data_IF_160721650060
#
_entry.id   IF_160721650060
#
_cell.length_a   1.000
_cell.length_b   1.000
_cell.length_c   1.000
_cell.angle_alpha   90.00
_cell.angle_beta   90.00
_cell.angle_gamma   90.00
#
_symmetry.space_group_name_H-M   'P 1'
#
loop_
_entity.id
_entity.type
_entity.pdbx_description
1 polymer ?
#
# COMPACT_ATOMS: atom_id res chain seq x y z
N UNK A 1 19.73 -59.71 -32.48
CA UNK A 1 20.55 -58.35 -31.69
C UNK A 1 20.35 -56.99 -32.33
N UNK A 2 19.28 -55.97 -31.30
CA UNK A 2 19.88 -55.55 -30.51
C UNK A 2 19.95 -53.96 -31.14
N UNK A 3 19.38 -52.92 -30.55
CA UNK A 3 19.58 -51.74 -31.46
C UNK A 3 20.68 -50.70 -29.99
N UNK A 4 20.87 -49.42 -30.73
CA UNK A 4 20.93 -48.29 -30.04
C UNK A 4 20.14 -46.90 -30.80
N UNK A 5 19.65 -46.00 -30.37
CA UNK A 5 19.18 -44.75 -31.21
C UNK A 5 19.99 -43.89 -30.60
N UNK A 6 20.45 -42.68 -31.25
CA UNK A 6 20.29 -41.27 -30.58
C UNK A 6 19.01 -40.67 -30.30
N UNK A 7 18.76 -40.17 -29.32
CA UNK A 7 17.74 -39.29 -29.16
C UNK A 7 17.66 -38.00 -28.73
N UNK A 8 17.45 -36.52 -29.39
CA UNK A 8 17.41 -35.57 -29.15
C UNK A 8 16.82 -35.09 -28.06
N UNK A 9 16.78 -33.86 -27.09
CA UNK A 9 15.88 -33.35 -26.35
C UNK A 9 15.57 -32.08 -26.45
N UNK A 10 14.39 -31.94 -27.28
CA UNK A 10 14.27 -30.31 -27.86
C UNK A 10 14.07 -29.21 -26.48
N UNK A 11 14.47 -27.76 -27.00
CA UNK A 11 13.98 -26.60 -26.07
C UNK A 11 12.41 -26.38 -26.55
N UNK A 12 11.96 -26.40 -25.56
CA UNK A 12 10.22 -25.75 -25.81
C UNK A 12 10.25 -24.34 -25.32
N UNK A 13 9.96 -24.29 -27.08
CA UNK A 13 9.94 -22.56 -27.42
C UNK A 13 8.53 -22.06 -27.27
N UNK A 14 8.33 -21.24 -26.29
CA UNK A 14 7.23 -20.43 -26.40
C UNK A 14 7.02 -19.96 -27.49
N UNK A 15 5.52 -19.88 -27.81
CA UNK A 15 5.31 -19.09 -28.80
C UNK A 15 3.64 -18.44 -28.24
N UNK A 16 3.82 -16.65 -28.39
CA UNK A 16 2.49 -16.37 -28.49
C UNK A 16 1.63 -16.51 -29.46
N UNK A 17 0.56 -16.75 -29.18
CA UNK A 17 -0.75 -16.28 -29.93
C UNK A 17 -0.87 -14.82 -30.40
N UNK A 18 -0.43 -14.10 -30.89
CA UNK A 18 -1.58 -12.60 -30.90
C UNK A 18 -2.28 -13.09 -32.34
N UNK A 19 -3.88 -12.16 -31.72
CA UNK A 19 -4.65 -12.76 -32.54
C UNK A 19 -5.39 -11.37 -32.78
N UNK A 20 -5.29 -10.30 -33.50
CA UNK A 20 -6.24 -9.56 -34.22
C UNK A 20 -7.08 -9.60 -34.34
N UNK A 21 -8.15 -9.20 -34.06
CA UNK A 21 -9.29 -9.33 -34.62
C UNK A 21 -10.12 -8.01 -34.94
N UNK A 22 -10.61 -7.12 -35.65
CA UNK A 22 -11.22 -6.08 -35.96
C UNK A 22 -12.78 -6.22 -35.64
N UNK A 23 -13.76 -6.06 -35.23
CA UNK A 23 -14.94 -6.65 -35.42
C UNK A 23 -16.13 -5.59 -34.99
N UNK A 24 -16.17 -4.58 -35.70
CA UNK A 24 -17.36 -4.22 -35.62
C UNK A 24 -18.95 -4.37 -35.90
N UNK A 25 -19.80 -4.41 -34.67
CA UNK A 25 -21.40 -4.91 -34.93
C UNK A 25 -22.44 -3.94 -34.03
N UNK A 26 -22.63 -3.45 -34.93
CA UNK A 26 -24.14 -2.44 -33.91
C UNK A 26 -25.24 -3.07 -33.31
N UNK A 27 -25.36 -2.76 -32.19
CA UNK A 27 -27.29 -3.10 -31.66
C UNK A 27 -27.49 -2.00 -31.23
N UNK A 28 -28.79 -2.13 -31.69
CA UNK A 28 -29.95 -1.08 -31.59
C UNK A 28 -30.53 -0.85 -30.15
N UNK A 29 -30.58 0.44 -30.04
CA UNK A 29 -31.07 0.51 -28.31
C UNK A 29 -32.34 0.70 -28.97
N UNK A 30 -33.76 0.56 -27.26
CA UNK A 30 -34.66 0.65 -26.98
C UNK A 30 -34.77 1.38 -25.95
N UNK A 31 -36.11 1.91 -25.17
CA UNK A 31 -35.59 3.32 -24.79
C UNK A 31 -36.31 2.78 -23.22
N UNK A 32 -35.60 3.31 -22.22
CA UNK A 32 -36.76 3.32 -20.90
C UNK A 32 -35.96 3.80 -19.91
N UNK A 33 -36.25 4.91 -19.13
CA UNK A 33 -36.14 5.80 -17.83
C UNK A 33 -34.56 6.11 -17.26
N UNK A 34 -34.40 6.91 -16.14
CA UNK A 34 -33.48 8.07 -16.08
C UNK A 34 -31.95 7.80 -15.87
N UNK A 35 -31.45 8.87 -16.05
CA UNK A 35 -29.78 8.51 -15.39
C UNK A 35 -29.50 9.64 -14.64
N UNK A 36 -29.22 9.09 -13.21
CA UNK A 36 -29.14 9.23 -11.99
C UNK A 36 -27.71 9.54 -11.60
N UNK A 37 -26.71 9.27 -11.93
CA UNK A 37 -25.43 8.74 -11.50
C UNK A 37 -24.18 9.91 -12.03
N UNK A 38 -24.19 10.16 -13.48
CA UNK A 38 -22.96 10.98 -14.20
C UNK A 38 -22.55 11.94 -13.61
N UNK A 39 -23.38 13.06 -12.79
CA UNK A 39 -22.98 14.13 -12.29
C UNK A 39 -22.22 14.40 -10.97
N UNK A 40 -21.69 13.58 -10.18
CA UNK A 40 -21.45 13.34 -8.83
C UNK A 40 -19.84 13.20 -9.50
N UNK A 41 -19.19 12.87 -10.11
CA UNK A 41 -17.78 12.46 -10.44
C UNK A 41 -17.03 13.78 -11.32
N UNK A 42 -17.47 14.56 -11.93
CA UNK A 42 -16.91 15.46 -12.93
C UNK A 42 -16.58 17.16 -12.01
N UNK A 43 -17.41 17.19 -10.83
CA UNK A 43 -17.15 18.00 -9.96
C UNK A 43 -16.08 18.09 -8.65
N UNK A 44 -15.47 16.52 -8.64
CA UNK A 44 -14.06 16.65 -7.41
C UNK A 44 -13.29 17.39 -8.34
N UNK A 45 -12.49 16.64 -9.47
CA UNK A 45 -11.43 16.48 -10.41
C UNK A 45 -11.41 17.93 -10.29
N UNK A 46 -12.13 19.42 -10.60
CA UNK A 46 -11.90 20.99 -10.96
C UNK A 46 -11.71 21.09 -9.75
N UNK A 47 -12.06 20.88 -8.63
CA UNK A 47 -11.72 21.20 -7.01
C UNK A 47 -9.97 21.31 -6.75
N UNK A 48 -9.75 19.89 -6.69
CA UNK A 48 -8.83 19.21 -6.10
C UNK A 48 -7.46 19.65 -6.85
N UNK A 49 -7.54 20.36 -8.31
CA UNK A 49 -6.51 20.85 -9.02
C UNK A 49 -5.91 22.35 -8.74
N UNK A 50 -7.43 22.94 -8.17
CA UNK A 50 -6.97 24.31 -7.68
C UNK A 50 -6.80 24.25 -6.11
N UNK A 51 -6.28 23.49 -4.87
CA UNK A 51 -6.37 23.26 -4.35
C UNK A 51 -4.78 22.90 -4.37
N UNK A 52 -4.15 22.30 -5.51
CA UNK A 52 -2.78 21.82 -5.33
C UNK A 52 -1.86 23.19 -5.43
N UNK A 53 -2.52 23.98 -6.72
CA UNK A 53 -1.81 24.59 -7.29
C UNK A 53 -1.48 25.76 -6.09
N UNK A 54 -2.59 26.31 -5.17
CA UNK A 54 -2.86 27.20 -3.79
C UNK A 54 -1.80 26.26 -3.16
N UNK A 55 -1.45 25.25 -2.89
CA UNK A 55 -0.39 24.87 -2.23
C UNK A 55 1.01 24.53 -2.25
N UNK A 56 1.22 24.56 -3.56
CA UNK A 56 2.56 24.63 -4.24
C UNK A 56 2.76 26.65 -4.49
N UNK A 57 2.18 27.24 -3.94
CA UNK A 57 2.35 28.39 -4.05
C UNK A 57 3.41 28.88 -1.97
N UNK A 58 2.28 28.17 -1.38
CA UNK A 58 2.46 28.81 0.02
C UNK A 58 3.54 28.14 0.50
N UNK A 59 4.01 26.58 -0.47
CA UNK A 59 5.62 26.38 -0.19
C UNK A 59 6.69 27.08 -0.06
N UNK A 60 6.56 28.11 -1.05
CA UNK A 60 7.58 28.85 -1.45
C UNK A 60 8.08 30.09 -0.58
N UNK A 61 7.04 30.68 0.39
CA UNK A 61 6.68 31.55 1.60
C UNK A 61 7.08 30.89 2.66
N UNK A 62 6.97 29.32 3.19
CA UNK A 62 7.30 28.72 4.00
C UNK A 62 8.95 28.10 3.76
N UNK A 63 9.67 27.72 2.87
CA UNK A 63 11.09 27.68 2.98
C UNK A 63 12.24 28.68 2.64
N UNK A 64 11.60 30.11 2.85
CA UNK A 64 12.35 31.20 3.10
C UNK A 64 12.00 31.36 4.94
N UNK A 65 11.24 31.19 5.40
CA UNK A 65 10.84 31.45 6.72
C UNK A 65 12.13 30.40 7.43
N UNK A 66 12.15 29.37 7.04
CA UNK A 66 12.78 27.86 7.59
C UNK A 66 13.77 28.21 7.35
N UNK A 67 14.48 29.12 6.71
CA UNK A 67 16.73 29.42 6.98
C UNK A 67 16.73 29.87 8.18
N UNK A 68 15.75 30.81 8.96
CA UNK A 68 16.25 31.92 9.93
C UNK A 68 16.00 30.84 11.47
N UNK A 69 16.16 29.82 11.47
CA UNK A 69 15.56 28.83 12.73
C UNK A 69 16.62 27.82 12.90
N UNK A 70 17.14 27.07 12.04
CA UNK A 70 18.57 26.33 12.01
C UNK A 70 19.93 26.82 12.99
N UNK A 71 20.21 28.39 12.60
CA UNK A 71 20.84 28.79 13.64
C UNK A 71 20.87 28.97 15.25
N UNK A 72 19.78 28.02 15.61
CA UNK A 72 19.86 28.57 17.09
C UNK A 72 19.65 27.12 17.82
N UNK A 73 19.55 25.71 16.97
CA UNK A 73 19.60 24.81 18.38
C UNK A 73 20.87 23.84 18.23
N UNK A 74 22.05 24.31 18.80
CA UNK A 74 23.30 23.95 18.53
C UNK A 74 24.27 23.88 19.65
N UNK A 75 23.36 23.66 21.20
CA UNK A 75 24.23 23.94 22.31
C UNK A 75 23.36 22.05 23.08
N UNK A 76 24.99 21.43 23.73
CA UNK A 76 24.61 20.86 24.88
C UNK A 76 23.63 19.51 24.56
N UNK A 77 23.93 17.57 24.66
CA UNK A 77 24.75 17.16 25.53
C UNK A 77 24.19 17.06 26.80
N UNK A 78 24.27 15.79 27.64
CA UNK A 78 24.48 14.68 27.28
C UNK A 78 24.20 13.61 28.67
N UNK A 79 25.23 12.16 28.35
CA UNK A 79 25.62 11.72 29.46
C UNK A 79 24.87 10.33 29.72
N UNK A 80 25.34 9.22 30.42
CA UNK A 80 24.30 7.80 30.90
C UNK A 80 26.01 7.57 31.90
N UNK A 81 26.02 6.12 32.18
CA UNK A 81 24.77 4.90 32.46
C UNK A 81 24.71 4.29 34.10
N UNK A 82 24.59 2.82 33.96
CA UNK A 82 25.23 1.82 34.92
C UNK A 82 23.76 1.56 36.47
N UNK A 83 23.74 0.67 37.20
CA UNK A 83 23.52 -1.06 37.19
C UNK A 83 22.08 -1.55 37.26
N UNK A 84 22.04 -2.53 37.75
CA UNK A 84 23.10 -3.64 38.30
C UNK A 84 22.48 -5.03 38.52
N UNK A 85 22.46 -6.15 39.11
CA UNK A 85 22.25 -7.74 38.71
C UNK A 85 21.32 -8.16 40.52
N UNK A 86 20.61 -9.40 40.38
CA UNK A 86 20.18 -10.69 40.98
C UNK A 86 18.83 -11.34 41.07
N UNK A 87 18.89 -12.56 41.47
CA UNK A 87 19.14 -13.56 41.20
C UNK A 87 18.20 -15.14 41.68
N UNK A 88 18.29 -16.25 41.02
CA UNK A 88 17.31 -17.36 41.92
C UNK A 88 16.74 -18.08 40.99
N UNK A 89 17.04 -19.57 41.44
CA UNK A 89 16.63 -20.92 41.08
C UNK A 89 15.42 -21.32 41.75
N UNK A 90 14.99 -22.35 41.94
CA UNK A 90 14.85 -23.74 40.33
C UNK A 90 14.64 -24.64 41.19
N UNK A 91 14.11 -25.95 40.48
CA UNK A 91 13.58 -27.33 40.65
C UNK A 91 12.27 -27.54 40.82
N UNK A 92 11.22 -28.33 40.64
CA UNK A 92 11.56 -29.52 39.56
C UNK A 92 10.39 -30.15 38.95
N UNK A 93 10.22 -31.39 38.18
CA UNK A 93 9.17 -32.15 37.92
C UNK A 93 8.12 -32.82 38.45
N UNK A 94 6.85 -33.87 38.23
CA UNK A 94 6.80 -34.28 36.86
C UNK A 94 4.99 -34.56 37.19
N UNK A 95 4.61 -34.91 36.34
CA UNK A 95 4.48 -35.96 34.83
C UNK A 95 3.33 -35.52 33.94
N UNK A 96 3.18 -36.30 32.86
CA UNK A 96 2.09 -36.92 32.08
C UNK A 96 1.17 -38.05 32.63
N UNK A 97 -0.07 -37.53 31.55
CA UNK A 97 -0.59 -37.06 30.50
C UNK A 97 -2.17 -36.52 30.56
N UNK A 98 -2.46 -35.82 29.77
CA UNK A 98 -4.20 -35.41 29.34
C UNK A 98 -4.08 -33.96 28.57
N UNK A 99 -2.98 -32.90 28.14
CA UNK A 99 -3.15 -31.65 28.02
C UNK A 99 -3.26 -30.94 26.37
N UNK A 100 -3.60 -31.82 25.47
CA UNK A 100 -3.04 -31.46 24.23
C UNK A 100 -5.18 -30.86 23.84
N UNK A 101 -6.02 -31.71 24.06
CA UNK A 101 -7.05 -31.75 23.80
C UNK A 101 -7.79 -30.71 24.66
N UNK A 102 -7.48 -30.22 25.95
CA UNK A 102 -8.36 -29.22 26.41
C UNK A 102 -7.38 -27.67 26.76
N UNK A 103 -6.34 -27.94 26.42
CA UNK A 103 -5.60 -26.69 25.62
C UNK A 103 -6.10 -25.96 23.98
N UNK A 104 -6.65 -27.34 23.33
CA UNK A 104 -6.90 -26.82 21.61
C UNK A 104 -8.74 -26.17 21.78
N UNK A 105 -9.28 -26.68 22.98
CA UNK A 105 -10.53 -26.38 23.58
C UNK A 105 -10.76 -25.22 24.22
N UNK A 106 -9.47 -24.93 24.86
CA UNK A 106 -9.40 -23.15 25.67
C UNK A 106 -8.79 -22.61 24.78
N UNK A 107 -7.89 -22.67 23.65
CA UNK A 107 -7.28 -21.92 22.42
C UNK A 107 -8.89 -21.31 21.68
N UNK A 108 -9.17 -22.39 21.15
CA UNK A 108 -10.46 -22.17 20.35
C UNK A 108 -11.35 -21.12 20.77
N UNK A 109 -11.88 -21.37 22.24
CA UNK A 109 -12.69 -20.17 22.80
C UNK A 109 -12.61 -19.15 22.90
N UNK A 110 -11.15 -18.77 23.49
CA UNK A 110 -10.51 -17.98 23.55
C UNK A 110 -10.24 -17.03 22.74
N UNK A 111 -10.12 -18.03 21.31
CA UNK A 111 -9.78 -17.24 20.03
C UNK A 111 -11.03 -16.68 19.65
N UNK A 112 -12.60 -17.65 19.73
CA UNK A 112 -13.61 -17.01 19.61
C UNK A 112 -14.34 -15.85 19.92
N UNK A 113 -13.65 -15.85 21.28
CA UNK A 113 -14.32 -14.78 22.28
C UNK A 113 -13.25 -13.44 21.57
N UNK A 114 -12.35 -13.52 21.24
CA UNK A 114 -11.23 -12.71 20.62
C UNK A 114 -12.24 -12.10 19.58
N UNK A 115 -12.69 -12.97 18.29
CA UNK A 115 -13.53 -12.53 17.34
C UNK A 115 -14.69 -11.98 17.66
N UNK A 116 -15.02 -12.49 18.26
CA UNK A 116 -16.63 -12.00 18.45
C UNK A 116 -16.29 -10.51 19.26
N UNK A 117 -15.06 -10.21 20.45
CA UNK A 117 -14.49 -8.69 20.54
C UNK A 117 -14.20 -7.76 19.49
N UNK A 118 -13.94 -8.69 18.64
CA UNK A 118 -13.34 -7.67 16.95
C UNK A 118 -14.24 -7.23 15.96
N UNK A 119 -15.27 -7.96 15.95
CA UNK A 119 -16.88 -7.57 15.26
C UNK A 119 -17.75 -6.50 16.12
N UNK A 120 -17.67 -6.59 17.32
CA UNK A 120 -18.14 -5.39 17.85
C UNK A 120 -17.86 -4.29 17.64
N UNK A 121 -15.47 -3.94 17.71
CA UNK A 121 -15.23 -3.02 17.72
C UNK A 121 -15.26 -3.03 16.03
N UNK A 122 -15.57 -3.33 15.26
CA UNK A 122 -15.82 -3.15 13.79
C UNK A 122 -16.85 -2.69 13.92
N UNK A 123 -17.82 -2.66 14.27
CA UNK A 123 -18.96 -1.93 14.23
C UNK A 123 -19.24 -1.12 14.80
N UNK A 124 -18.36 -0.22 16.37
CA UNK A 124 -18.17 0.97 16.57
C UNK A 124 -17.16 1.75 15.47
N UNK A 125 -16.01 1.14 15.01
CA UNK A 125 -15.07 2.07 14.08
C UNK A 125 -16.17 2.40 12.41
N UNK A 126 -17.23 1.88 12.56
CA UNK A 126 -17.85 1.95 11.52
C UNK A 126 -18.89 2.99 11.61
N UNK A 127 -19.09 2.94 12.76
CA UNK A 127 -20.26 4.06 13.18
C UNK A 127 -19.61 5.36 13.39
N UNK A 128 -18.22 5.50 13.99
CA UNK A 128 -17.03 6.40 14.31
C UNK A 128 -17.37 6.97 12.95
N UNK A 129 -16.82 5.88 11.61
CA UNK A 129 -16.39 6.14 11.00
C UNK A 129 -17.50 7.22 9.65
N UNK A 130 -18.69 6.74 9.77
CA UNK A 130 -19.81 7.13 9.31
C UNK A 130 -20.43 8.66 10.14
N UNK A 131 -19.92 8.49 11.33
CA UNK A 131 -19.79 10.01 11.81
C UNK A 131 -19.28 11.46 11.25
N UNK A 132 -18.06 10.62 11.14
CA UNK A 132 -16.48 11.66 10.18
C UNK A 132 -17.25 11.86 9.08
N UNK A 133 -18.04 10.76 8.08
CA UNK A 133 -18.37 11.03 6.68
C UNK A 133 -19.47 12.67 7.04
N UNK A 134 -20.37 12.78 8.22
CA UNK A 134 -20.79 13.75 8.31
C UNK A 134 -20.93 14.89 8.27
N UNK A 135 -19.79 14.81 9.47
CA UNK A 135 -18.96 16.09 9.66
C UNK A 135 -18.06 16.67 8.76
N UNK A 136 -17.04 16.11 7.33
CA UNK A 136 -16.61 16.29 6.45
C UNK A 136 -17.66 17.24 5.87
N UNK A 137 -18.70 16.82 5.24
CA UNK A 137 -20.23 17.03 4.69
C UNK A 137 -20.59 18.69 5.25
N UNK A 138 -20.34 18.61 6.65
CA UNK A 138 -20.91 20.13 7.35
C UNK A 138 -19.98 20.74 7.15
N UNK A 139 -18.47 20.87 7.26
CA UNK A 139 -17.07 21.64 7.27
C UNK A 139 -17.07 22.23 5.96
N UNK A 140 -17.46 21.11 4.93
CA UNK A 140 -17.07 21.26 3.18
C UNK A 140 -18.80 22.73 3.21
N UNK A 141 -19.78 22.23 3.76
CA UNK A 141 -21.01 23.23 3.82
C UNK A 141 -20.75 24.44 4.37
N UNK A 142 -19.91 24.60 5.13
CA UNK A 142 -19.37 25.80 6.15
C UNK A 142 -18.32 26.65 5.07
N UNK A 143 -16.94 26.03 4.30
CA UNK A 143 -16.48 26.19 3.37
C UNK A 143 -16.73 26.90 2.48
N UNK A 144 -17.68 26.57 1.21
CA UNK A 144 -18.75 26.68 -0.21
C UNK A 144 -18.80 28.05 0.78
N UNK A 145 -20.07 28.46 1.83
CA UNK A 145 -20.27 29.67 2.46
C UNK A 145 -19.41 30.45 2.40
N UNK A 146 -18.16 30.12 3.00
CA UNK A 146 -17.36 31.50 3.09
C UNK A 146 -15.98 31.73 1.34
N UNK A 147 -16.23 30.44 0.75
CA UNK A 147 -15.39 30.92 -0.55
C UNK A 147 -16.48 31.96 -1.36
N UNK A 148 -18.04 31.32 -1.41
CA UNK A 148 -19.20 32.37 -2.14
C UNK A 148 -18.92 33.53 -1.22
N UNK A 149 -18.50 33.97 -0.31
CA UNK A 149 -18.28 34.94 0.59
C UNK A 149 -17.15 35.99 -0.38
N UNK A 150 -16.06 35.29 -0.38
CA UNK A 150 -14.80 35.98 -0.91
C UNK A 150 -15.08 36.26 -2.42
N UNK A 151 -15.63 35.45 -3.13
CA UNK A 151 -16.24 35.61 -4.51
C UNK A 151 -17.55 36.66 -4.63
N UNK A 152 -18.02 37.07 -3.80
CA UNK A 152 -18.71 38.10 -3.43
C UNK A 152 -18.17 40.11 -3.41
N UNK A 153 -17.28 39.44 -2.57
CA UNK A 153 -16.40 40.40 -2.16
C UNK A 153 -15.48 40.98 -3.10
N UNK A 154 -15.02 39.78 -4.13
CA UNK A 154 -14.45 40.60 -5.39
C UNK A 154 -15.49 41.18 -6.34
N UNK A 155 -15.98 40.69 -6.70
CA UNK A 155 -17.50 41.02 -7.41
C UNK A 155 -17.69 42.50 -7.02
N UNK A 156 -18.14 43.31 -5.77
CA UNK A 156 -18.09 44.38 -5.54
C UNK A 156 -16.79 44.89 -5.43
N UNK A 157 -15.78 44.64 -5.39
CA UNK A 157 -14.26 45.39 -5.59
C UNK A 157 -13.77 45.60 -7.02
N UNK A 158 -14.32 44.84 -8.21
CA UNK A 158 -14.12 44.93 -9.35
C UNK A 158 -14.97 45.92 -10.15
N UNK A 159 -16.50 45.77 -9.45
CA UNK A 159 -17.53 46.99 -10.00
C UNK A 159 -17.17 48.10 -9.53
N UNK A 160 -16.75 48.57 -8.17
CA UNK A 160 -16.53 49.77 -7.95
C UNK A 160 -14.80 50.14 -8.21
N UNK A 161 -14.12 49.16 -9.00
CA UNK A 161 -13.17 49.06 -9.64
C UNK A 161 -11.87 50.06 -8.57
N UNK A 162 -11.91 49.81 -7.66
CA UNK A 162 -11.07 50.30 -6.33
C UNK A 162 -10.90 49.36 -5.45
N UNK A 163 -9.25 49.37 -5.70
CA UNK A 163 -8.76 48.57 -4.20
C UNK A 163 -8.49 49.00 -3.17
N UNK A 164 -9.51 49.36 -2.37
CA UNK A 164 -9.54 50.31 -1.05
C UNK A 164 -8.96 49.32 -0.25
N UNK A 165 -8.19 49.90 0.87
CA UNK A 165 -7.95 48.89 2.54
C UNK A 165 -8.73 48.53 3.31
N UNK A 166 -9.91 48.53 2.89
CA UNK A 166 -11.04 47.99 3.30
C UNK A 166 -11.51 46.74 2.88
N UNK A 167 -11.11 46.70 0.94
CA UNK A 167 -11.04 44.96 0.53
C UNK A 167 -9.82 44.52 0.68
N UNK A 168 -9.04 45.01 1.35
CA UNK A 168 -7.36 44.29 1.39
C UNK A 168 -7.39 43.57 2.70
N UNK A 169 -8.30 44.34 3.65
CA UNK A 169 -8.47 43.64 5.04
C UNK A 169 -9.18 42.59 5.21
N UNK A 170 -10.09 42.97 4.16
CA UNK A 170 -11.90 41.73 4.31
C UNK A 170 -11.30 40.77 3.61
N UNK A 171 -11.03 40.69 2.50
CA UNK A 171 -10.03 39.44 1.41
C UNK A 171 -9.14 38.97 2.29
N UNK A 172 -8.53 39.70 2.76
CA UNK A 172 -6.92 38.87 3.66
C UNK A 172 -7.79 38.09 5.14
N UNK A 173 -8.57 38.77 5.78
CA UNK A 173 -9.44 38.03 7.02
C UNK A 173 -10.58 36.90 5.82
N UNK A 174 -10.74 36.36 5.12
CA UNK A 174 -11.26 35.40 4.23
C UNK A 174 -10.84 34.66 4.07
N UNK A 175 -9.51 34.90 3.34
CA UNK A 175 -8.74 33.61 2.71
C UNK A 175 -8.12 33.44 4.14
N UNK A 176 -8.26 33.77 5.55
CA UNK A 176 -7.55 33.05 6.67
C UNK A 176 -8.34 31.89 7.23
N UNK A 177 -9.84 32.99 7.06
CA UNK A 177 -10.74 31.67 7.85
C UNK A 177 -11.09 30.18 6.58
N UNK A 178 -10.84 30.94 5.17
CA UNK A 178 -10.93 29.65 4.15
C UNK A 178 -9.73 28.69 4.04
N UNK A 179 -8.26 29.22 4.77
CA UNK A 179 -7.34 28.09 4.78
C UNK A 179 -7.59 27.40 6.12
N UNK A 180 -7.67 28.01 7.14
CA UNK A 180 -8.61 27.10 8.25
C UNK A 180 -9.53 26.18 8.27
N UNK A 181 -10.95 26.69 7.36
CA UNK A 181 -12.09 25.15 6.82
C UNK A 181 -11.52 24.32 6.62
N UNK A 182 -10.25 24.93 4.98
CA UNK A 182 -9.59 23.48 4.42
C UNK A 182 -9.23 22.41 5.39
N UNK A 183 -7.98 23.05 6.22
CA UNK A 183 -7.53 22.72 7.48
C UNK A 183 -8.23 21.61 8.40
N UNK A 184 -9.33 22.45 8.84
CA UNK A 184 -10.62 21.35 9.16
C UNK A 184 -11.09 20.28 8.45
N UNK A 185 -11.39 20.14 7.02
CA UNK A 185 -11.89 19.62 6.51
C UNK A 185 -10.90 18.22 6.09
N UNK A 186 -9.95 18.88 5.86
CA UNK A 186 -8.71 17.55 5.58
C UNK A 186 -8.02 17.08 6.74
N UNK A 187 -8.83 17.66 8.34
CA UNK A 187 -8.06 16.98 9.35
C UNK A 187 -8.93 15.70 10.13
N UNK A 188 -10.18 16.24 9.42
CA UNK A 188 -11.63 14.91 9.56
C UNK A 188 -11.48 13.79 8.67
N UNK A 189 -10.66 14.28 7.18
CA UNK A 189 -10.32 13.10 6.49
C UNK A 189 -9.50 12.35 6.49
N UNK A 190 -8.35 12.89 7.34
CA UNK A 190 -6.96 12.20 7.98
C UNK A 190 -8.06 11.03 9.02
N UNK A 191 -8.20 11.64 10.11
CA UNK A 191 -9.43 11.17 11.43
C UNK A 191 -10.30 9.72 10.33
N UNK A 192 -10.61 10.18 9.26
CA UNK A 192 -11.70 8.49 8.49
C UNK A 192 -11.05 7.88 8.18
N UNK A 193 -9.50 8.05 7.14
CA UNK A 193 -8.18 7.11 6.75
C UNK A 193 -7.70 6.41 7.90
N UNK A 194 -7.33 6.78 9.06
CA UNK A 194 -6.97 6.45 10.31
C UNK A 194 -7.81 4.92 10.60
N UNK A 195 -9.60 5.58 10.64
CA UNK A 195 -10.58 4.95 11.21
C UNK A 195 -10.71 3.64 10.01
N UNK A 196 -10.72 3.65 8.77
CA UNK A 196 -10.49 2.70 7.59
C UNK A 196 -9.35 1.57 7.83
N UNK A 197 -8.13 2.43 8.30
CA UNK A 197 -6.94 1.78 8.16
C UNK A 197 -7.43 0.53 9.84
N UNK A 198 -7.50 1.23 11.18
CA UNK A 198 -8.43 0.31 12.07
C UNK A 198 -9.28 -0.65 11.89
N UNK A 199 -9.80 -0.54 11.03
CA UNK A 199 -10.82 -1.39 10.48
C UNK A 199 -10.49 -2.44 9.38
N UNK A 200 -9.49 -2.12 8.46
CA UNK A 200 -8.27 -2.66 7.88
C UNK A 200 -7.85 -4.21 8.40
N UNK A 201 -6.92 -3.26 9.54
CA UNK A 201 -6.31 -4.37 10.57
C UNK A 201 -6.81 -5.42 11.14
N UNK A 202 -8.08 -4.88 11.75
CA UNK A 202 -8.69 -5.79 12.51
C UNK A 202 -9.44 -7.14 11.62
N UNK A 203 -9.73 -7.01 10.95
CA UNK A 203 -10.37 -7.82 9.25
C UNK A 203 -8.73 -8.55 9.11
N UNK A 204 -7.89 -7.83 8.97
CA UNK A 204 -6.81 -9.30 8.71
C UNK A 204 -6.37 -9.81 10.32
N UNK A 205 -5.96 -9.22 11.12
CA UNK A 205 -6.02 -9.88 12.21
C UNK A 205 -7.16 -11.44 12.40
N UNK A 206 -8.36 -11.03 12.27
CA UNK A 206 -8.92 -12.00 12.28
C UNK A 206 -8.91 -12.81 11.23
N UNK A 207 -8.86 -12.61 10.11
CA UNK A 207 -8.26 -13.79 9.17
C UNK A 207 -7.21 -14.60 9.53
N UNK A 208 -6.03 -13.85 9.81
CA UNK A 208 -4.74 -14.70 10.67
C UNK A 208 -5.12 -15.38 11.92
N UNK A 209 -6.09 -14.95 12.67
CA UNK A 209 -6.60 -15.30 14.30
C UNK A 209 -7.40 -16.84 13.43
N UNK A 210 -8.30 -16.71 12.45
CA UNK A 210 -9.09 -18.07 11.81
C UNK A 210 -7.76 -19.07 11.13
N UNK A 211 -6.96 -18.61 10.49
CA UNK A 211 -6.17 -19.58 9.99
C UNK A 211 -5.13 -20.46 11.04
N UNK A 212 -4.61 -19.46 12.42
CA UNK A 212 -4.15 -19.79 13.19
C UNK A 212 -4.89 -21.31 14.34
N UNK A 213 -6.07 -20.98 14.10
CA UNK A 213 -6.70 -21.18 14.95
C UNK A 213 -7.33 -22.84 14.48
N UNK A 214 -7.13 -23.11 13.13
CA UNK A 214 -7.54 -24.13 12.56
C UNK A 214 -8.76 -24.26 12.03
N UNK A 215 -9.20 -22.82 12.25
CA UNK A 215 -10.74 -22.80 12.29
C UNK A 215 -11.54 -22.81 10.83
N UNK A 216 -10.56 -22.62 9.88
CA UNK A 216 -10.83 -23.18 8.79
C UNK A 216 -11.08 -24.79 8.34
N UNK A 217 -12.46 -25.58 8.62
CA UNK A 217 -12.81 -26.72 8.78
C UNK A 217 -12.31 -27.98 7.87
N UNK A 218 -11.39 -28.41 8.00
CA UNK A 218 -10.61 -30.05 7.69
C UNK A 218 -11.93 -30.47 6.78
N UNK A 219 -12.94 -30.26 7.34
CA UNK A 219 -14.78 -31.13 7.12
C UNK A 219 -14.87 -30.36 6.11
N UNK A 220 -14.37 -29.23 5.34
CA UNK A 220 -15.21 -28.46 4.35
C UNK A 220 -13.93 -28.92 2.95
N UNK A 221 -13.95 -29.73 1.75
CA UNK A 221 -13.35 -30.27 0.86
C UNK A 221 -12.38 -29.09 0.84
N UNK A 222 -10.63 -29.27 0.71
CA UNK A 222 -9.94 -28.30 0.64
C UNK A 222 -10.52 -27.66 -0.10
N UNK A 223 -10.52 -26.23 0.12
CA UNK A 223 -10.58 -24.85 -0.76
C UNK A 223 -9.96 -25.15 -1.94
N UNK A 224 -10.84 -25.75 -3.16
CA UNK A 224 -10.48 -25.66 -4.32
C UNK A 224 -9.20 -24.74 -4.60
N UNK A 225 -8.04 -24.94 -5.05
CA UNK A 225 -6.94 -24.44 -4.98
C UNK A 225 -6.83 -22.88 -5.79
N UNK A 226 -7.13 -21.66 -5.06
CA UNK A 226 -7.66 -20.63 -5.58
C UNK A 226 -7.32 -20.71 -6.83
N UNK A 227 -7.93 -20.62 -7.85
CA UNK A 227 -7.96 -20.30 -9.73
C UNK A 227 -7.24 -19.19 -9.70
N UNK A 228 -5.98 -19.59 -10.54
CA UNK A 228 -5.22 -18.60 -10.93
C UNK A 228 -5.71 -17.34 -11.15
N UNK A 229 -7.05 -17.37 -12.10
CA UNK A 229 -8.09 -16.24 -12.14
C UNK A 229 -8.49 -15.12 -10.75
N UNK A 230 -9.08 -16.19 -10.06
CA UNK A 230 -9.23 -15.42 -8.82
C UNK A 230 -8.15 -14.78 -7.77
N UNK A 231 -6.93 -15.74 -7.94
CA UNK A 231 -6.05 -15.00 -7.36
C UNK A 231 -5.30 -13.78 -7.58
N UNK A 232 -5.40 -13.48 -9.36
CA UNK A 232 -4.45 -12.32 -9.88
C UNK A 232 -6.01 -11.64 -9.70
N UNK A 233 -7.23 -11.57 -9.72
CA UNK A 233 -8.04 -10.38 -9.15
C UNK A 233 -8.28 -9.94 -7.74
N UNK A 234 -7.54 -11.10 -7.07
CA UNK A 234 -7.32 -10.31 -5.52
C UNK A 234 -5.61 -9.72 -5.40
N UNK A 235 -4.94 -9.74 -6.14
CA UNK A 235 -3.51 -9.44 -6.20
C UNK A 235 -4.24 -8.11 -7.00
N UNK A 236 -4.64 -7.50 -7.66
CA UNK A 236 -5.07 -6.76 -8.43
C UNK A 236 -6.19 -5.62 -7.42
N UNK A 237 -7.14 -5.99 -6.61
CA UNK A 237 -7.76 -5.57 -5.30
C UNK A 237 -6.42 -5.05 -4.44
N UNK A 238 -5.92 -5.74 -4.08
CA UNK A 238 -5.27 -5.34 -3.40
C UNK A 238 -3.89 -4.54 -3.87
N UNK A 239 -3.36 -4.30 -4.81
CA UNK A 239 -2.79 -3.24 -5.91
C UNK A 239 -3.22 -1.82 -5.53
N UNK A 240 -5.22 -1.89 -5.72
CA UNK A 240 -6.01 -1.04 -5.51
C UNK A 240 -6.26 -0.45 -4.47
N UNK A 241 -6.00 -1.07 -3.63
CA UNK A 241 -6.30 -0.98 -2.40
C UNK A 241 -5.67 -0.08 -1.06
N UNK A 242 -4.04 -0.30 -1.43
CA UNK A 242 -3.36 0.29 -1.31
C UNK A 242 -3.32 1.98 -0.67
N UNK A 243 -3.56 1.89 0.50
CA UNK A 243 -3.80 3.23 0.66
C UNK A 243 -2.83 4.40 0.33
N UNK A 244 -3.08 5.75 -0.28
CA UNK A 244 -2.28 6.88 -0.79
C UNK A 244 -1.42 7.34 0.37
N UNK A 245 -0.41 7.67 0.54
CA UNK A 245 0.61 8.30 1.53
C UNK A 245 -0.43 10.18 1.42
N UNK A 246 -0.84 10.27 2.96
CA UNK A 246 -1.14 11.64 2.63
C UNK A 246 -0.79 12.94 4.19
N UNK A 247 0.66 13.07 4.13
CA UNK A 247 1.45 13.73 4.90
C UNK A 247 0.95 14.89 5.41
N UNK A 248 1.18 16.16 6.12
CA UNK A 248 1.13 17.14 6.25
C UNK A 248 2.34 18.25 5.96
N UNK A 249 1.91 19.36 6.04
CA UNK A 249 3.22 20.33 5.15
C UNK A 249 4.52 19.97 6.52
N UNK A 250 5.73 19.92 5.96
CA UNK A 250 6.46 19.11 6.75
C UNK A 250 6.98 18.25 7.08
N UNK A 251 5.99 17.36 6.92
CA UNK A 251 6.07 15.05 6.82
C UNK A 251 6.97 15.05 5.91
N UNK A 252 8.09 14.01 5.84
CA UNK A 252 8.57 13.22 4.62
C UNK A 252 8.17 12.02 4.82
N UNK A 253 7.98 11.41 3.58
CA UNK A 253 7.42 10.39 3.20
C UNK A 253 7.66 9.18 4.26
N UNK A 254 7.18 8.32 4.51
CA UNK A 254 7.50 7.06 5.67
C UNK A 254 7.82 5.81 5.19
N UNK A 255 8.99 5.15 5.80
CA UNK A 255 9.22 3.83 5.58
C UNK A 255 8.55 3.20 4.94
N UNK A 256 8.88 2.61 3.68
CA UNK A 256 7.22 1.86 3.10
C UNK A 256 6.35 2.24 2.44
N UNK A 257 6.39 4.10 2.24
CA UNK A 257 6.03 4.92 1.70
C UNK A 257 6.07 4.83 0.34
N UNK A 258 5.73 4.09 -0.95
CA UNK A 258 6.33 3.81 -2.81
C UNK A 258 8.02 3.39 -2.24
N UNK A 259 8.92 3.90 -2.92
CA UNK A 259 10.30 3.63 -2.90
C UNK A 259 11.08 3.72 -1.97
N UNK A 260 10.27 4.33 -0.59
CA UNK A 260 11.25 4.34 0.59
C UNK A 260 11.25 3.75 1.36
N UNK A 261 12.65 3.56 1.66
CA UNK A 261 13.08 1.74 2.43
C UNK A 261 12.52 1.48 3.77
N UNK A 262 12.33 0.40 3.90
CA UNK A 262 12.19 0.11 5.13
C UNK A 262 13.69 0.50 6.25
N UNK A 263 13.18 0.84 7.24
CA UNK A 263 14.66 0.89 8.77
C UNK A 263 15.22 -0.49 8.71
N UNK A 264 16.39 -0.10 8.87
CA UNK A 264 17.61 -1.03 9.41
C UNK A 264 17.11 -2.53 10.06
N UNK A 265 16.15 -1.96 11.04
CA UNK A 265 15.95 -2.86 12.17
C UNK A 265 14.32 -3.22 12.04
N UNK A 266 13.92 -2.75 10.98
CA UNK A 266 12.38 -3.33 10.89
C UNK A 266 11.63 -4.83 10.55
N UNK A 267 11.23 -5.13 11.48
CA UNK A 267 10.69 -6.38 11.27
C UNK A 267 9.03 -6.97 10.63
N UNK A 268 8.55 -7.56 9.33
CA UNK A 268 7.60 -7.49 8.95
C UNK A 268 6.50 -8.09 10.18
N UNK A 269 5.26 -8.29 10.33
CA UNK A 269 4.48 -8.81 10.79
C UNK A 269 3.53 -9.95 10.05
N UNK A 270 3.24 -11.13 10.63
CA UNK A 270 2.28 -11.72 10.45
C UNK A 270 1.30 -11.32 9.17
N UNK A 271 1.35 -11.41 8.54
CA UNK A 271 0.02 -11.06 7.14
C UNK A 271 0.61 -9.92 6.47
N UNK A 272 1.59 -9.62 6.60
CA UNK A 272 2.60 -8.48 5.57
C UNK A 272 3.00 -9.51 4.39
N UNK A 273 2.82 -8.86 3.08
CA UNK A 273 2.83 -9.34 2.07
C UNK A 273 4.55 -8.68 1.76
N UNK A 274 5.30 -9.69 1.03
CA UNK A 274 6.74 -9.64 0.96
C UNK A 274 7.28 -9.93 -0.36
N UNK A 275 8.43 -9.64 -1.36
CA UNK A 275 9.25 -10.06 -1.80
C UNK A 275 9.83 -11.35 -1.20
N UNK A 276 10.27 -12.77 -1.88
CA UNK A 276 10.56 -13.69 -0.84
C UNK A 276 12.22 -13.88 -1.72
N UNK A 277 13.58 -14.24 -1.60
CA UNK A 277 14.43 -15.07 -2.33
C UNK A 277 14.38 -16.52 -2.42
N UNK A 278 13.49 -17.24 -2.69
CA UNK A 278 13.75 -18.88 -2.68
C UNK A 278 14.30 -19.52 -3.60
N UNK A 279 14.76 -20.98 -3.31
CA UNK A 279 15.54 -21.91 -4.10
C UNK A 279 14.92 -22.88 -4.90
N UNK A 280 14.80 -22.74 -5.68
CA UNK A 280 14.36 -23.86 -7.03
C UNK A 280 15.26 -25.24 -6.30
N UNK A 281 14.54 -26.68 -6.93
CA UNK A 281 14.96 -28.03 -6.79
C UNK A 281 16.08 -27.90 -7.45
N UNK A 282 16.13 -27.11 -9.13
CA UNK A 282 17.49 -27.11 -9.63
C UNK A 282 18.58 -26.38 -9.08
N UNK A 283 18.58 -25.59 -8.16
CA UNK A 283 19.24 -24.87 -7.55
C UNK A 283 19.08 -23.43 -7.68
N UNK A 284 18.42 -22.79 -9.20
CA UNK A 284 18.02 -21.34 -9.04
C UNK A 284 17.34 -20.88 -8.07
N UNK A 285 17.72 -19.27 -7.83
CA UNK A 285 16.99 -18.52 -6.98
C UNK A 285 16.11 -17.70 -7.54
N UNK A 286 14.67 -17.55 -7.05
CA UNK A 286 13.65 -16.57 -7.72
C UNK A 286 13.09 -15.84 -6.52
N UNK A 287 12.90 -14.68 -6.95
CA UNK A 287 12.22 -13.73 -6.07
C UNK A 287 10.56 -14.18 -6.40
N UNK A 288 9.65 -14.82 -5.37
CA UNK A 288 8.39 -14.62 -4.84
C UNK A 288 7.25 -13.86 -4.36
N UNK A 289 5.99 -13.55 -4.30
CA UNK A 289 5.33 -12.84 -3.66
C UNK A 289 5.00 -13.73 -2.27
N UNK A 290 5.36 -13.22 -1.22
CA UNK A 290 4.51 -14.53 -0.29
C UNK A 290 4.09 -13.57 0.93
N UNK A 291 3.32 -14.29 1.69
CA UNK A 291 2.45 -13.87 3.15
C UNK A 291 4.01 -14.20 4.61
N UNK A 292 4.33 -13.34 5.37
CA UNK A 292 4.42 -13.66 6.39
C UNK A 292 4.04 -14.27 7.33
N UNK A 293 4.23 -15.18 8.01
CA UNK A 293 3.48 -16.23 8.97
C UNK A 293 4.10 -16.27 10.74
N UNK A 294 5.34 -15.87 10.58
CA UNK A 294 6.10 -15.31 12.20
C UNK A 294 7.45 -15.17 11.58
N UNK A 295 8.21 -14.73 12.72
CA UNK A 295 9.50 -14.07 13.23
C UNK A 295 10.32 -14.41 13.93
N UNK A 296 11.28 -14.85 13.87
CA UNK A 296 12.68 -15.74 14.79
C UNK A 296 14.00 -14.60 15.40
N UNK A 297 13.77 -13.96 16.25
CA UNK A 297 14.30 -12.99 16.37
C UNK A 297 15.83 -13.74 17.00
N UNK A 298 15.64 -15.10 17.63
CA UNK A 298 16.89 -15.52 18.05
C UNK A 298 17.55 -16.70 16.71
N UNK A 299 17.20 -16.97 15.49
CA UNK A 299 17.77 -17.16 14.53
C UNK A 299 18.18 -16.18 13.48
N UNK A 300 16.85 -14.93 13.13
CA UNK A 300 16.76 -13.90 12.56
C UNK A 300 16.62 -14.23 10.55
N UNK A 301 15.24 -14.92 10.96
CA UNK A 301 15.02 -16.07 9.73
C UNK A 301 13.26 -15.67 9.99
N UNK A 302 12.65 -15.45 9.02
CA UNK A 302 11.29 -15.25 8.69
C UNK A 302 10.84 -17.06 8.08
N UNK A 303 9.39 -17.05 8.56
CA UNK A 303 8.55 -18.41 8.16
C UNK A 303 7.32 -17.27 6.92
N UNK A 304 7.52 -17.95 5.99
CA UNK A 304 6.42 -17.40 4.56
C UNK A 304 6.02 -18.49 3.98
N UNK A 305 4.56 -18.19 3.29
CA UNK A 305 3.69 -19.20 2.58
C UNK A 305 3.63 -18.48 1.32
N UNK A 306 4.39 -19.29 0.26
CA UNK A 306 3.77 -18.45 -0.91
C UNK A 306 2.26 -18.03 -1.55
N UNK A 307 2.20 -17.36 -1.87
CA UNK A 307 0.67 -17.25 -2.26
C UNK A 307 -0.25 -17.47 -3.75
N UNK A 308 0.76 -18.62 -4.31
CA UNK A 308 -0.06 -19.38 -4.93
C UNK A 308 -0.20 -20.56 -4.07
N UNK A 309 -1.45 -21.00 -4.31
CA UNK A 309 -2.70 -21.73 -3.48
C UNK A 309 -1.91 -23.62 -3.83
N UNK A 310 -1.56 -23.53 -5.25
CA UNK A 310 -1.43 -24.80 -5.90
C UNK A 310 0.42 -24.84 -5.30
N UNK A 311 0.79 -24.34 -4.27
CA UNK A 311 1.91 -24.59 -3.86
C UNK A 311 1.98 -24.15 -2.61
N UNK A 312 1.67 -24.60 -1.28
CA UNK A 312 1.67 -23.57 -0.11
C UNK A 312 2.83 -24.51 0.47
N UNK A 313 3.80 -24.08 -0.06
CA UNK A 313 5.40 -24.21 0.65
C UNK A 313 5.76 -23.02 1.61
N UNK A 314 6.07 -23.89 2.84
CA UNK A 314 6.42 -22.95 4.23
C UNK A 314 8.00 -23.00 3.99
N UNK A 315 8.33 -21.88 3.62
CA UNK A 315 9.65 -21.43 3.27
C UNK A 315 10.39 -20.96 4.60
N UNK A 316 11.45 -21.41 5.35
CA UNK A 316 12.46 -20.47 6.32
C UNK A 316 13.15 -19.50 5.72
N UNK A 317 13.32 -18.06 5.73
CA UNK A 317 13.93 -17.48 4.82
C UNK A 317 15.12 -16.83 5.93
N UNK A 318 16.11 -16.16 5.54
CA UNK A 318 17.03 -15.67 6.62
C UNK A 318 16.64 -13.70 6.25
N UNK A 319 16.21 -12.69 7.16
CA UNK A 319 15.92 -11.43 6.68
C UNK A 319 16.33 -10.69 5.88
N UNK A 320 17.65 -10.99 5.24
CA UNK A 320 18.48 -10.94 4.01
C UNK A 320 17.74 -11.08 2.45
N UNK A 321 16.78 -11.95 2.69
CA UNK A 321 15.86 -12.47 1.58
C UNK A 321 14.46 -12.03 1.42
N UNK A 322 14.11 -11.40 2.26
CA UNK A 322 12.93 -10.74 2.37
C UNK A 322 12.91 -9.44 2.11
N UNK A 323 12.29 -8.69 1.10
CA UNK A 323 12.13 -7.53 0.77
C UNK A 323 10.74 -7.19 1.30
N UNK A 324 9.92 -6.71 2.19
CA UNK A 324 8.23 -5.52 2.52
C UNK A 324 8.10 -5.10 1.09
N UNK A 325 6.67 -5.06 0.69
CA UNK A 325 6.32 -4.41 -0.04
C UNK A 325 5.87 -3.39 0.31
N UNK A 326 5.57 -1.87 -0.15
CA UNK A 326 4.60 -0.89 0.31
C UNK A 326 3.87 -0.84 1.02
N UNK A 327 3.48 -0.54 1.84
CA UNK A 327 2.52 -0.07 2.92
C UNK A 327 1.77 1.12 2.25
N UNK A 328 2.13 2.11 1.62
CA UNK A 328 1.64 3.22 0.96
C UNK A 328 1.70 3.15 -0.16
N UNK A 329 0.79 4.23 -0.93
CA UNK A 329 1.07 4.35 -2.71
C UNK A 329 1.95 5.72 -2.23
N UNK A 330 2.73 6.04 -2.69
CA UNK A 330 3.24 7.46 -2.85
C UNK A 330 3.00 8.56 -3.84
N UNK A 331 2.59 9.39 -3.53
CA UNK A 331 1.21 10.29 -4.51
C UNK A 331 2.47 11.06 -5.38
N UNK A 332 2.36 10.97 -6.73
CA UNK A 332 2.90 12.31 -7.49
C UNK A 332 3.46 13.47 -7.36
N UNK A 333 2.06 13.92 -7.26
CA UNK A 333 1.44 15.63 -6.70
C UNK A 333 2.09 16.34 -5.68
N UNK A 334 2.25 15.36 -4.95
CA UNK A 334 2.79 16.05 -3.72
C UNK A 334 3.83 14.93 -3.02
N UNK A 335 4.75 13.96 -3.08
CA UNK A 335 5.55 12.96 -2.73
C UNK A 335 6.65 11.99 -3.44
N UNK A 336 6.78 12.60 -4.43
CA UNK A 336 7.60 12.69 -6.27
C UNK A 336 9.07 11.97 -5.63
N UNK A 337 9.62 12.11 -4.56
CA UNK A 337 10.83 11.60 -4.14
C UNK A 337 10.57 9.76 -3.37
N UNK A 338 9.30 10.22 -3.01
CA UNK A 338 9.15 8.21 -2.87
C UNK A 338 8.38 7.61 -3.86
N UNK A 339 9.16 8.13 -5.55
CA UNK A 339 8.65 6.83 -6.24
C UNK A 339 10.32 6.17 -7.14
N UNK A 340 10.15 5.57 -7.66
CA UNK A 340 10.86 5.29 -8.40
C UNK A 340 11.80 6.04 -9.72
N UNK A 341 12.33 6.45 -9.83
CA UNK A 341 12.90 7.17 -10.59
C UNK A 341 12.77 6.31 -12.27
N UNK A 342 13.00 6.82 -13.51
CA UNK A 342 13.28 6.81 -14.93
C UNK A 342 14.58 5.87 -14.95
N UNK A 343 14.89 4.60 -15.41
CA UNK A 343 16.14 3.84 -15.63
C UNK A 343 16.47 3.47 -14.86
N UNK A 344 15.88 3.32 -13.15
CA UNK A 344 16.45 2.66 -12.16
C UNK A 344 15.48 1.29 -12.17
N UNK A 345 17.11 0.58 -11.50
CA UNK A 345 17.02 -1.12 -11.49
C UNK A 345 15.75 -1.42 -10.32
N UNK A 346 14.60 -2.47 -10.44
CA UNK A 346 13.83 -2.50 -9.66
C UNK A 346 13.80 -3.74 -9.69
N UNK A 347 13.01 -4.46 -8.80
CA UNK A 347 12.38 -5.93 -9.04
C UNK A 347 10.94 -5.64 -9.10
N UNK A 348 10.12 -6.19 -10.38
CA UNK A 348 9.25 -5.83 -10.42
C UNK A 348 8.08 -6.92 -10.94
N UNK A 349 6.66 -7.46 -10.03
CA UNK A 349 6.10 -8.55 -10.50
C UNK A 349 5.38 -8.42 -11.37
N UNK A 350 5.85 -9.85 -12.66
CA UNK A 350 5.27 -9.60 -14.02
C UNK A 350 4.07 -9.86 -14.06
N UNK A 351 3.49 -9.19 -15.10
CA UNK A 351 1.80 -9.68 -15.06
C UNK A 351 1.46 -10.88 -14.96
N UNK A 352 -0.02 -11.18 -14.76
CA UNK A 352 -0.22 -12.30 -14.32
C UNK A 352 0.44 -13.58 -14.10
N UNK A 353 1.39 -13.37 -12.70
CA UNK A 353 2.54 -13.96 -12.09
C UNK A 353 2.52 -14.03 -10.65
N UNK A 354 2.63 -14.52 -9.84
CA UNK A 354 3.17 -14.31 -8.49
C UNK A 354 4.72 -14.06 -7.92
N UNK A 355 5.25 -13.68 -9.11
CA UNK A 355 7.03 -13.98 -9.44
C UNK A 355 7.65 -12.78 -9.74
N UNK A 356 8.61 -12.31 -8.67
CA UNK A 356 9.31 -10.56 -9.30
C UNK A 356 10.33 -11.02 -9.81
N UNK A 357 10.38 -10.32 -11.12
CA UNK A 357 11.61 -10.29 -12.05
C UNK A 357 12.41 -9.00 -11.96
N UNK A 358 13.66 -8.76 -12.71
CA UNK A 358 14.60 -7.93 -12.79
C UNK A 358 13.80 -6.89 -13.58
N UNK A 359 14.00 -5.66 -13.42
CA UNK A 359 13.16 -4.75 -14.40
C UNK A 359 14.08 -2.82 -14.55
N UNK A 360 13.82 -2.48 -15.59
CA UNK A 360 14.12 -0.67 -15.76
C UNK A 360 12.73 0.15 -15.30
N UNK A 361 12.63 1.00 -14.90
CA UNK A 361 11.36 1.93 -14.75
C UNK A 361 11.54 2.35 -16.18
N UNK A 362 10.07 2.57 -16.61
CA UNK A 362 10.07 3.56 -17.79
C UNK A 362 9.80 4.59 -17.59
N UNK A 363 8.76 4.86 -16.70
CA UNK A 363 8.03 6.28 -16.17
C UNK A 363 7.46 5.43 -15.18
N UNK A 364 7.39 6.62 -13.94
CA UNK A 364 6.82 6.71 -12.99
C UNK A 364 5.74 7.23 -12.50
N UNK A 365 4.79 6.87 -12.08
CA UNK A 365 3.29 7.32 -12.51
C UNK A 365 3.07 8.81 -12.42
N UNK A 366 2.58 9.20 -12.90
CA UNK A 366 2.07 10.68 -13.00
C UNK A 366 1.19 11.47 -12.43
N UNK A 367 0.03 10.39 -11.97
CA UNK A 367 -1.08 10.68 -10.87
C UNK A 367 -1.40 9.43 -9.86
N UNK A 368 -2.10 9.46 -8.74
CA UNK A 368 -2.48 9.05 -7.96
C UNK A 368 -3.25 7.35 -8.20
N UNK A 369 -3.64 7.66 -9.17
CA UNK A 369 -4.35 6.23 -9.64
C UNK A 369 -3.48 5.87 -10.68
N UNK A 370 -1.90 5.78 -11.06
CA UNK A 370 -1.55 5.61 -12.47
C UNK A 370 -0.78 4.59 -11.69
N UNK A 371 0.09 3.55 -12.49
CA UNK A 371 1.07 2.18 -12.05
C UNK A 371 2.45 2.80 -12.43
N UNK A 372 3.50 2.17 -12.66
CA UNK A 372 4.93 2.23 -13.20
C UNK A 372 4.51 1.48 -14.28
N UNK A 373 5.31 2.02 -15.30
CA UNK A 373 5.57 1.44 -16.84
C UNK A 373 6.57 0.86 -16.65
N UNK A 374 7.27 0.16 -16.99
CA UNK A 374 8.84 -1.10 -16.74
C UNK A 374 9.17 -1.83 -17.81
N UNK A 375 10.27 -1.87 -17.78
CA UNK A 375 10.96 -2.50 -19.26
C UNK A 375 11.28 -4.03 -18.06
N UNK A 376 11.36 -5.03 -18.23
CA UNK A 376 11.39 -6.55 -17.81
C UNK A 376 13.01 -6.89 -18.47
N UNK A 377 14.06 -7.58 -17.81
CA UNK A 377 14.74 -7.64 -18.61
C UNK A 377 14.46 -9.34 -19.05
N UNK A 378 14.76 -9.31 -20.39
CA UNK A 378 14.07 -10.94 -20.83
C UNK A 378 14.93 -10.78 -22.45
N UNK A 379 15.55 -11.74 -22.52
CA UNK A 379 16.92 -11.93 -23.19
C UNK A 379 15.78 -12.83 -24.48
N UNK A 380 14.80 -13.22 -24.57
CA UNK A 380 13.79 -13.51 -25.57
C UNK A 380 13.89 -12.04 -26.81
N UNK A 381 13.87 -10.89 -26.26
CA UNK A 381 14.24 -9.72 -27.18
C UNK A 381 16.04 -9.51 -27.73
N UNK A 382 15.94 -8.62 -28.83
CA UNK A 382 16.94 -8.43 -29.45
C UNK A 382 17.88 -7.33 -28.55
N UNK A 383 17.16 -6.41 -27.98
CA UNK A 383 17.85 -5.50 -27.07
C UNK A 383 17.62 -5.86 -25.08
N UNK A 384 17.69 -6.95 -25.19
CA UNK A 384 16.90 -8.15 -23.62
C UNK A 384 16.15 -7.31 -23.17
N UNK A 385 15.28 -6.60 -23.42
CA UNK A 385 13.89 -6.11 -22.40
C UNK A 385 12.98 -5.82 -22.92
N UNK A 386 11.72 -6.46 -22.41
CA UNK A 386 10.57 -6.90 -22.41
C UNK A 386 9.89 -4.73 -23.33
N UNK A 387 8.92 -4.62 -24.03
CA UNK A 387 7.78 -3.55 -24.36
C UNK A 387 7.47 -3.35 -23.01
N UNK A 388 7.25 -1.71 -22.75
CA UNK A 388 6.35 -1.14 -21.72
C UNK A 388 5.54 -1.79 -20.92
N UNK A 389 5.50 -2.42 -19.93
CA UNK A 389 4.49 -3.09 -19.32
C UNK A 389 3.82 -2.49 -17.76
N UNK A 390 3.11 -2.06 -17.81
CA UNK A 390 2.36 -1.62 -15.86
C UNK A 390 2.27 -2.59 -15.00
N UNK A 391 2.69 -1.93 -13.84
CA UNK A 391 2.95 -2.67 -12.35
C UNK A 391 2.50 -1.45 -11.50
N UNK A 392 1.78 -2.05 -10.79
CA UNK A 392 1.26 -1.26 -9.47
C UNK A 392 2.27 -0.91 -8.81
N UNK A 393 2.18 0.24 -7.78
CA UNK A 393 3.27 0.35 -6.79
C UNK A 393 3.91 -0.61 -5.85
N UNK A 394 2.39 -1.12 -5.58
CA UNK A 394 2.47 -1.95 -4.54
C UNK A 394 3.62 -3.37 -4.61
N UNK A 395 3.72 -3.35 -6.32
CA UNK A 395 4.69 -4.76 -6.48
C UNK A 395 5.51 -3.88 -7.36
N UNK A 396 6.55 -2.90 -7.02
CA UNK A 396 7.66 -2.40 -7.58
C UNK A 396 8.67 -2.37 -5.86
N UNK A 397 9.76 -3.08 -6.17
CA UNK A 397 10.57 -2.93 -4.94
C UNK A 397 12.15 -2.99 -5.21
N UNK A 398 12.45 -2.66 -4.47
CA UNK A 398 14.20 -1.80 -4.61
C UNK A 398 15.09 -3.39 -5.08
N UNK A 399 16.12 -3.26 -6.66
CA UNK A 399 16.56 -4.32 -6.36
C UNK A 399 18.11 -4.46 -6.01
N UNK A 400 17.78 -5.62 -4.50
CA UNK A 400 19.21 -5.15 -3.67
C UNK A 400 20.27 -6.23 -4.80
N UNK A 401 20.39 -6.37 -5.62
CA UNK A 401 20.99 -7.42 -6.30
C UNK A 401 21.70 -6.60 -7.65
N UNK A 402 23.42 -6.62 -7.67
CA UNK A 402 24.12 -5.93 -9.06
C UNK A 402 23.51 -6.43 -9.78
N UNK A 403 23.89 -5.50 -11.12
CA UNK A 403 23.67 -6.19 -12.35
C UNK A 403 24.87 -7.12 -12.43
N UNK A 404 24.82 -8.47 -13.03
CA UNK A 404 25.62 -9.56 -13.26
C UNK A 404 26.59 -8.93 -14.32
N UNK A 405 28.15 -8.62 -14.01
CA UNK A 405 28.94 -8.23 -15.10
C UNK A 405 29.46 -9.25 -16.06
#
# INVERSE_FOLDING_TARGET
>A
MRTARSSGRGVRRWRGHASAAEGSLFARAAPGEPRGEAAFGSTWEGVGAKYLEARALLRREEEEEATGEEERVMASTGISPESNCRDGSGCLESPLEHPLFQRREKTVFTTAMALVSADSRIAELLTELHQLIKQTQEERSRSEHNLINIQKTHERMQTENKISPYYRTKLRGLYTTAKADAEAECNILRRALDKIAEIKTLLEERRIAAKIAGLYNDSEPPRKTMRRGVLMTLLQQSAMTLPLWIGKPGDKPPPLCGAIPASGDYVAKPGDKVAARVKAVDGDEQWILAEVVSYSHATNKYEVDDIDEEGKERHTLSRRRIIPLPQWKANPETDPEALFQKDQLVLALYPQTTCFYRALIHTPPQRPQEDYSVLFEDTSYADGYSPPLNVAQRYVVACKEPKKK
#
